data_IF_804467570270
#
_entry.id   IF_804467570270
#
_cell.length_a   1.000
_cell.length_b   1.000
_cell.length_c   1.000
_cell.angle_alpha   90.00
_cell.angle_beta   90.00
_cell.angle_gamma   90.00
#
_symmetry.space_group_name_H-M   'P 1'
#
loop_
_entity.id
_entity.type
_entity.pdbx_description
1 polymer ?
#
# COMPACT_ATOMS: atom_id res chain seq x y z
N UNK A 1 36.89 -4.22 12.90
CA UNK A 1 36.42 -5.58 12.11
C UNK A 1 37.44 -6.64 12.55
N UNK A 2 36.60 -7.83 11.97
CA UNK A 2 37.21 -9.59 11.70
C UNK A 2 38.20 -9.59 10.43
N UNK A 3 37.85 -8.55 9.54
CA UNK A 3 38.29 -8.62 8.55
C UNK A 3 39.35 -7.45 8.28
N UNK A 4 40.01 -7.21 9.02
CA UNK A 4 40.55 -5.95 8.87
C UNK A 4 41.82 -6.58 8.49
N UNK A 5 42.77 -5.78 7.35
CA UNK A 5 43.94 -6.22 6.52
C UNK A 5 45.11 -6.56 7.78
N UNK A 6 44.83 -6.01 9.08
CA UNK A 6 46.05 -5.95 10.17
C UNK A 6 45.98 -6.97 10.33
N UNK A 7 45.24 -8.06 10.17
CA UNK A 7 44.87 -9.79 11.22
C UNK A 7 45.64 -10.32 9.71
N UNK A 8 45.87 -9.86 8.96
CA UNK A 8 46.09 -11.27 7.62
C UNK A 8 47.84 -10.40 7.38
N UNK A 9 48.36 -9.70 7.83
CA UNK A 9 49.71 -9.01 7.24
C UNK A 9 50.76 -10.18 8.14
N UNK A 10 50.77 -10.99 8.77
CA UNK A 10 51.67 -12.05 9.18
C UNK A 10 52.35 -11.37 10.48
N UNK A 11 52.18 -10.16 10.96
CA UNK A 11 52.47 -9.56 12.09
C UNK A 11 51.63 -10.86 13.19
N UNK A 12 52.62 -11.48 13.78
CA UNK A 12 52.44 -12.31 15.31
C UNK A 12 52.10 -11.60 16.31
N UNK A 13 51.94 -10.52 16.52
CA UNK A 13 50.69 -9.91 17.28
C UNK A 13 49.20 -9.64 17.14
N UNK A 14 48.91 -9.12 15.64
CA UNK A 14 47.68 -9.02 15.40
C UNK A 14 47.72 -10.20 14.15
N UNK A 15 47.10 -11.28 14.40
CA UNK A 15 46.75 -12.26 13.36
C UNK A 15 45.73 -12.97 13.82
N UNK A 16 44.64 -13.50 12.32
CA UNK A 16 43.55 -14.42 12.42
C UNK A 16 43.53 -15.83 11.59
N UNK A 17 43.24 -16.63 12.37
CA UNK A 17 42.63 -17.96 11.89
C UNK A 17 41.87 -18.27 10.86
N UNK A 18 40.91 -17.37 11.00
CA UNK A 18 39.37 -17.52 10.50
C UNK A 18 39.91 -16.76 8.95
N UNK A 19 40.31 -18.13 8.51
CA UNK A 19 40.41 -17.96 6.77
C UNK A 19 39.44 -17.17 5.70
N UNK A 20 37.92 -17.36 6.36
CA UNK A 20 37.36 -16.93 5.44
C UNK A 20 37.23 -15.58 5.78
N UNK A 21 37.71 -14.77 6.14
CA UNK A 21 38.04 -13.06 6.02
C UNK A 21 39.12 -12.49 5.32
N UNK A 22 39.73 -13.43 4.78
CA UNK A 22 41.15 -13.15 3.83
C UNK A 22 40.69 -12.32 2.83
N UNK A 23 39.94 -13.04 2.04
CA UNK A 23 39.22 -12.17 0.81
C UNK A 23 38.43 -11.10 0.99
N UNK A 24 37.64 -10.94 1.73
CA UNK A 24 36.74 -9.79 2.51
C UNK A 24 38.31 -8.58 3.05
N UNK A 25 39.19 -8.75 3.94
CA UNK A 25 40.37 -8.38 4.49
C UNK A 25 41.12 -7.21 2.72
N UNK A 26 41.81 -8.35 2.23
CA UNK A 26 41.74 -7.60 0.69
C UNK A 26 40.71 -6.67 -0.03
N UNK A 27 39.61 -6.95 -0.34
CA UNK A 27 38.70 -5.61 -0.56
C UNK A 27 38.45 -4.83 0.35
N UNK A 28 38.56 -4.94 1.58
CA UNK A 28 38.68 -3.94 2.76
C UNK A 28 39.22 -1.95 2.13
N UNK A 29 38.14 -1.54 2.77
CA UNK A 29 39.02 0.05 1.91
C UNK A 29 39.07 -0.03 0.48
N UNK A 30 38.47 -0.97 -0.68
CA UNK A 30 38.55 -0.81 -1.58
C UNK A 30 36.80 -0.24 -2.08
N UNK A 31 36.18 -0.27 -1.25
CA UNK A 31 34.33 0.41 -1.64
C UNK A 31 34.06 0.95 -2.56
N UNK A 32 34.90 1.08 -4.03
CA UNK A 32 34.19 1.81 -4.64
C UNK A 32 33.71 1.11 -5.54
N UNK A 33 32.72 -0.35 -5.46
CA UNK A 33 32.22 -0.76 -6.45
C UNK A 33 30.62 -0.01 -6.90
N UNK A 34 31.03 0.69 -8.18
CA UNK A 34 30.02 1.12 -8.50
C UNK A 34 28.36 0.22 -8.70
N UNK A 35 27.43 0.87 -8.12
CA UNK A 35 26.05 -0.20 -8.06
C UNK A 35 26.31 -0.91 -9.53
N UNK A 36 26.30 -2.21 -9.59
CA UNK A 36 25.78 -2.79 -11.48
C UNK A 36 24.72 -1.93 -11.09
N UNK A 37 23.97 -2.03 -12.38
CA UNK A 37 22.47 -1.97 -12.92
C UNK A 37 21.90 -3.35 -12.35
N UNK A 38 20.47 -3.61 -11.96
CA UNK A 38 19.98 -4.63 -11.98
C UNK A 38 19.56 -5.55 -13.06
N UNK A 39 19.28 -4.38 -14.11
CA UNK A 39 18.81 -4.89 -15.70
C UNK A 39 20.16 -4.51 -16.50
N UNK A 40 20.82 -5.50 -16.82
CA UNK A 40 21.98 -5.42 -17.90
C UNK A 40 21.95 -5.37 -19.42
N UNK A 41 20.49 -5.82 -19.55
CA UNK A 41 19.26 -5.94 -21.12
C UNK A 41 18.22 -5.86 -20.93
N UNK A 42 17.28 -5.58 -22.05
CA UNK A 42 16.11 -5.44 -21.89
C UNK A 42 15.30 -6.65 -21.35
N UNK A 43 14.63 -6.74 -21.03
CA UNK A 43 13.80 -8.56 -20.76
C UNK A 43 12.18 -8.41 -21.89
N UNK A 44 12.52 -10.34 -22.53
CA UNK A 44 11.96 -10.88 -23.21
C UNK A 44 10.36 -10.29 -22.83
N UNK A 45 9.98 -10.41 -24.45
CA UNK A 45 8.19 -9.80 -24.42
C UNK A 45 7.57 -10.83 -23.39
N UNK A 46 6.82 -10.23 -22.58
CA UNK A 46 5.31 -10.49 -21.89
C UNK A 46 4.85 -11.98 -22.20
N UNK A 47 4.25 -12.43 -21.60
CA UNK A 47 3.23 -13.52 -21.58
C UNK A 47 1.85 -12.75 -23.02
N UNK A 48 1.37 -13.48 -23.45
CA UNK A 48 0.11 -12.28 -24.21
C UNK A 48 -1.06 -12.36 -23.32
N UNK A 49 -1.57 -13.33 -22.51
CA UNK A 49 -2.11 -13.29 -21.23
C UNK A 49 -1.80 -11.60 -20.32
N UNK A 50 -1.00 -11.36 -20.10
CA UNK A 50 -0.62 -9.45 -20.01
C UNK A 50 -1.17 -8.68 -20.71
N UNK A 51 -1.66 -8.89 -21.89
CA UNK A 51 -2.75 -7.83 -22.87
C UNK A 51 -4.17 -8.01 -22.07
N UNK A 52 -4.46 -8.73 -21.69
CA UNK A 52 -5.29 -8.74 -20.35
C UNK A 52 -5.59 -8.14 -19.04
N UNK A 53 -5.86 -6.26 -18.62
CA UNK A 53 -5.32 -6.02 -18.30
C UNK A 53 -6.41 -5.72 -17.23
N UNK A 54 -6.58 -5.41 -15.64
CA UNK A 54 -8.20 -4.91 -15.27
C UNK A 54 -7.46 -3.45 -14.95
N UNK A 55 -8.53 -2.50 -14.46
CA UNK A 55 -8.24 -1.71 -14.32
C UNK A 55 -7.79 -1.39 -13.14
N UNK A 56 -8.29 -2.39 -11.97
CA UNK A 56 -6.79 -2.82 -10.69
C UNK A 56 -6.21 -2.81 -10.90
N UNK A 57 -5.13 -3.37 -11.67
CA UNK A 57 -4.10 -3.88 -11.90
C UNK A 57 -3.47 -2.89 -12.44
N UNK A 58 -3.86 -1.98 -13.51
CA UNK A 58 -3.49 -0.89 -14.12
C UNK A 58 -3.44 0.22 -12.95
N UNK A 59 -4.08 0.25 -12.29
CA UNK A 59 -4.01 1.69 -10.96
C UNK A 59 -2.91 0.90 -9.86
N UNK A 60 -2.54 0.01 -9.32
CA UNK A 60 -1.81 -0.90 -8.60
C UNK A 60 -0.39 -0.71 -9.39
N UNK A 61 -0.23 -0.92 -10.88
CA UNK A 61 0.98 -0.46 -11.48
C UNK A 61 1.29 0.73 -11.56
N UNK A 62 0.65 2.00 -11.93
CA UNK A 62 0.89 3.05 -11.22
C UNK A 62 1.46 3.45 -10.35
N UNK A 63 0.96 3.02 -9.26
CA UNK A 63 1.38 3.73 -7.89
C UNK A 63 2.73 3.15 -7.28
N UNK A 64 3.43 1.92 -7.91
CA UNK A 64 4.47 1.35 -7.56
C UNK A 64 4.95 -0.21 -8.75
N UNK A 65 5.55 0.57 -9.71
CA UNK A 65 5.77 0.20 -11.09
C UNK A 65 7.17 -0.69 -10.78
N UNK A 66 8.05 -0.01 -9.99
CA UNK A 66 9.13 -0.76 -9.59
C UNK A 66 8.89 -2.11 -9.45
N UNK A 67 7.94 -2.18 -8.19
CA UNK A 67 7.23 -3.22 -7.54
C UNK A 67 6.55 -4.62 -8.15
N UNK A 68 5.67 -3.64 -8.89
CA UNK A 68 4.98 -4.91 -9.83
C UNK A 68 6.03 -5.28 -10.49
N UNK A 69 7.33 -4.38 -11.50
CA UNK A 69 8.05 -5.05 -12.03
C UNK A 69 8.81 -6.51 -11.13
N UNK A 70 8.95 -6.16 -9.61
CA UNK A 70 10.00 -7.39 -9.11
C UNK A 70 9.21 -8.69 -8.86
N UNK A 71 7.89 -8.13 -8.53
CA UNK A 71 7.14 -9.25 -8.35
C UNK A 71 6.31 -9.88 -9.50
N UNK A 72 5.56 -9.32 -10.32
CA UNK A 72 4.80 -9.84 -11.25
C UNK A 72 5.51 -10.11 -12.70
N UNK A 73 6.63 -9.88 -13.06
CA UNK A 73 7.80 -9.78 -14.13
C UNK A 73 9.08 -10.78 -13.76
N UNK A 74 9.51 -10.31 -12.81
CA UNK A 74 11.25 -11.41 -12.06
C UNK A 74 10.58 -12.17 -11.39
N UNK A 75 9.40 -12.55 -10.62
CA UNK A 75 8.82 -13.33 -9.54
C UNK A 75 9.30 -13.04 -8.19
N UNK A 76 10.26 -12.07 -7.95
CA UNK A 76 10.91 -11.79 -6.84
C UNK A 76 9.85 -11.00 -5.51
N UNK A 77 9.31 -12.02 -4.84
CA UNK A 77 8.76 -11.15 -3.60
C UNK A 77 9.59 -11.49 -2.77
N UNK A 78 9.92 -9.99 -1.70
CA UNK A 78 10.55 -9.63 -0.70
C UNK A 78 9.84 -10.02 0.43
N UNK A 79 9.98 -11.04 0.99
CA UNK A 79 9.32 -11.17 2.77
C UNK A 79 9.29 -10.44 3.72
N UNK A 80 8.58 -9.66 3.61
CA UNK A 80 8.35 -8.85 4.76
C UNK A 80 8.05 -9.80 5.54
N UNK A 81 8.88 -10.10 6.57
CA UNK A 81 9.09 -11.06 7.63
C UNK A 81 7.84 -11.08 8.57
N UNK A 82 7.36 -11.79 9.24
CA UNK A 82 6.10 -11.94 10.07
C UNK A 82 6.18 -10.65 11.15
N UNK A 83 5.09 -9.96 10.87
CA UNK A 83 4.64 -8.41 11.90
C UNK A 83 4.29 -9.13 13.17
N UNK A 84 5.92 -9.08 13.90
CA UNK A 84 5.23 -9.56 15.42
C UNK A 84 4.10 -9.33 16.31
N UNK A 85 2.97 -10.03 16.68
CA UNK A 85 1.58 -9.99 17.28
C UNK A 85 2.15 -9.29 18.06
N UNK A 86 1.53 -7.64 18.54
CA UNK A 86 1.78 -7.24 19.08
C UNK A 86 1.14 -7.72 20.50
N UNK A 87 2.47 -8.05 21.57
CA UNK A 87 1.91 -8.47 23.21
C UNK A 87 1.33 -7.33 24.19
N UNK A 88 0.78 -6.42 23.71
CA UNK A 88 0.59 -5.35 24.35
C UNK A 88 -0.76 -4.99 23.94
N UNK A 89 -2.06 -4.48 24.08
CA UNK A 89 -3.22 -3.84 23.88
C UNK A 89 -2.81 -2.44 24.01
N UNK A 90 -2.98 -1.85 22.65
CA UNK A 90 -2.67 0.11 22.02
C UNK A 90 -3.37 0.75 22.81
N UNK A 91 -2.65 1.59 23.71
CA UNK A 91 -2.93 2.35 24.00
C UNK A 91 -3.44 3.95 23.22
N UNK A 92 -2.51 3.45 21.77
CA UNK A 92 -2.39 4.73 21.08
C UNK A 92 -2.55 3.95 19.42
N UNK A 93 -3.80 4.33 18.39
CA UNK A 93 -3.54 3.65 17.11
C UNK A 93 -2.45 4.28 16.40
N UNK A 94 -1.81 3.71 15.59
CA UNK A 94 -0.91 3.77 14.69
C UNK A 94 -1.60 4.44 13.20
N UNK A 95 -0.62 5.11 12.75
CA UNK A 95 -0.95 5.75 11.17
C UNK A 95 -1.94 4.48 10.45
N UNK A 96 -1.93 3.27 10.90
CA UNK A 96 -2.13 2.06 9.30
C UNK A 96 -4.00 2.08 10.80
N UNK A 97 -4.01 1.32 11.73
CA UNK A 97 -4.87 1.40 12.44
C UNK A 97 -6.10 2.83 12.25
N UNK A 98 -5.64 4.08 12.72
CA UNK A 98 -6.31 5.00 12.59
C UNK A 98 -7.35 5.40 10.99
N UNK A 99 -5.99 4.72 9.81
CA UNK A 99 -6.82 4.69 8.65
C UNK A 99 -8.04 4.13 8.54
N UNK A 100 -7.83 2.41 8.85
CA UNK A 100 -8.57 1.29 8.70
C UNK A 100 -10.01 1.68 10.04
N UNK A 101 -9.67 2.11 11.06
CA UNK A 101 -10.57 2.76 11.89
C UNK A 101 -11.40 3.58 11.11
N UNK A 102 -10.77 4.82 9.86
CA UNK A 102 -11.60 5.95 9.91
C UNK A 102 -12.34 5.00 8.65
N UNK A 103 -12.07 4.54 7.86
CA UNK A 103 -12.31 3.44 6.02
C UNK A 103 -13.69 3.09 6.85
N UNK A 104 -13.67 1.84 7.64
CA UNK A 104 -14.72 1.15 8.23
C UNK A 104 -16.17 2.13 8.82
N UNK A 105 -15.40 3.02 9.93
CA UNK A 105 -16.32 3.90 10.14
C UNK A 105 -17.63 4.68 9.11
N UNK A 106 -16.51 5.06 8.15
CA UNK A 106 -16.84 6.24 7.04
C UNK A 106 -17.96 5.05 5.95
N UNK A 107 -18.05 3.55 5.75
CA UNK A 107 -18.65 2.64 5.32
C UNK A 107 -19.81 2.46 6.29
N UNK A 108 -19.86 2.20 7.45
CA UNK A 108 -20.54 1.73 8.21
C UNK A 108 -21.79 3.06 8.27
N UNK A 109 -21.37 4.14 8.44
CA UNK A 109 -21.92 5.54 8.12
C UNK A 109 -23.02 5.88 6.80
N UNK A 110 -21.95 5.38 5.98
CA UNK A 110 -22.82 5.43 4.83
C UNK A 110 -23.72 4.26 4.47
N UNK A 111 -23.81 3.09 4.80
CA UNK A 111 -25.07 1.88 4.96
C UNK A 111 -25.58 2.74 6.18
N UNK A 112 -26.29 3.22 6.82
CA UNK A 112 -26.82 4.16 7.23
C UNK A 112 -27.10 3.20 8.79
N UNK A 113 -25.78 3.41 9.19
CA UNK A 113 -25.77 2.61 11.01
C UNK A 113 -25.64 4.48 11.63
N UNK A 114 -26.08 4.15 12.81
CA UNK A 114 -26.24 5.21 13.73
C UNK A 114 -24.95 5.28 14.25
N UNK A 115 -24.53 6.41 14.93
CA UNK A 115 -23.39 6.83 15.28
C UNK A 115 -22.94 5.59 16.82
N UNK A 116 -24.09 5.46 17.64
CA UNK A 116 -23.84 4.83 18.75
C UNK A 116 -24.18 3.26 18.00
N UNK A 117 -24.53 3.00 16.84
CA UNK A 117 -24.11 1.29 16.69
C UNK A 117 -22.90 0.97 15.83
N UNK A 118 -22.34 2.33 15.00
CA UNK A 118 -20.60 2.51 14.69
C UNK A 118 -19.67 1.67 15.88
N UNK A 119 -20.03 2.86 17.43
CA UNK A 119 -19.54 2.38 18.09
C UNK A 119 -19.59 1.37 18.84
N UNK A 120 -20.27 0.56 18.99
CA UNK A 120 -20.67 -0.70 19.25
C UNK A 120 -20.06 -1.76 18.77
N UNK A 121 -19.75 -1.68 17.14
CA UNK A 121 -19.01 -2.71 16.12
C UNK A 121 -17.61 -2.18 16.43
N UNK A 122 -17.52 -1.18 16.23
CA UNK A 122 -16.10 -0.82 16.69
C UNK A 122 -15.21 -1.24 17.80
N UNK A 123 -16.25 -1.39 19.24
CA UNK A 123 -15.19 -1.94 20.61
C UNK A 123 -15.18 -2.98 20.45
N UNK A 124 -16.82 -3.90 19.65
CA UNK A 124 -16.81 -5.31 20.07
C UNK A 124 -15.42 -6.26 18.96
N UNK A 125 -15.03 -4.71 17.83
CA UNK A 125 -13.76 -5.40 16.75
C UNK A 125 -12.54 -5.99 17.54
N UNK A 126 -12.50 -4.83 18.91
CA UNK A 126 -11.26 -4.43 19.07
C UNK A 126 -10.57 -3.29 18.70
N UNK A 127 -11.39 -2.59 17.83
CA UNK A 127 -10.22 -1.78 16.82
C UNK A 127 -10.55 -0.23 17.79
N UNK A 128 -10.81 -0.27 18.94
CA UNK A 128 -10.71 0.88 19.79
C UNK A 128 -10.21 0.17 21.15
N UNK A 129 -9.23 1.06 22.21
CA UNK A 129 -8.55 0.96 23.20
C UNK A 129 -9.82 1.34 24.56
N UNK A 130 -9.44 0.20 25.47
CA UNK A 130 -10.62 0.34 26.40
C UNK A 130 -10.61 1.44 27.36
N UNK A 131 -11.30 1.82 28.07
CA UNK A 131 -11.74 3.36 28.73
C UNK A 131 -11.86 4.53 28.63
N UNK A 132 -11.66 5.64 29.13
CA UNK A 132 -11.90 7.26 28.36
C UNK A 132 -11.30 7.44 27.16
N UNK A 133 -10.07 6.54 27.01
CA UNK A 133 -9.14 6.90 25.75
C UNK A 133 -9.58 6.32 24.51
N UNK A 134 -10.24 5.07 24.48
CA UNK A 134 -11.13 4.73 23.45
C UNK A 134 -11.98 5.43 23.05
N UNK A 135 -12.88 6.29 24.49
CA UNK A 135 -14.02 7.14 24.03
C UNK A 135 -13.29 8.32 23.14
N UNK A 136 -12.42 9.03 23.81
CA UNK A 136 -12.27 10.59 22.97
C UNK A 136 -11.37 9.42 21.82
N UNK A 137 -10.78 8.91 21.01
CA UNK A 137 -10.21 8.16 20.12
C UNK A 137 -11.42 8.18 19.19
N UNK A 138 -12.70 7.48 19.70
CA UNK A 138 -14.23 7.42 19.33
C UNK A 138 -15.08 8.49 18.51
N UNK A 139 -14.93 9.67 19.45
CA UNK A 139 -15.48 10.72 19.50
C UNK A 139 -14.72 11.57 18.77
N UNK A 140 -13.54 11.70 18.43
CA UNK A 140 -12.56 12.43 17.35
C UNK A 140 -13.06 11.87 15.75
N UNK A 141 -12.87 10.60 15.86
CA UNK A 141 -12.69 9.78 14.23
C UNK A 141 -14.47 10.12 13.66
N UNK A 142 -15.49 9.68 15.35
CA UNK A 142 -16.73 10.29 14.59
C UNK A 142 -16.65 11.48 14.09
N UNK A 143 -16.77 12.71 14.73
CA UNK A 143 -16.42 13.89 13.96
C UNK A 143 -16.24 13.87 12.83
N UNK A 144 -14.52 13.40 12.62
CA UNK A 144 -14.07 13.35 11.31
C UNK A 144 -15.01 12.77 9.95
N UNK A 145 -15.56 11.24 10.35
CA UNK A 145 -16.48 10.77 9.40
C UNK A 145 -17.95 11.48 9.30
N UNK A 146 -18.38 11.83 10.02
CA UNK A 146 -19.69 12.66 10.17
C UNK A 146 -19.42 14.01 9.25
N UNK A 147 -18.67 14.81 9.61
CA UNK A 147 -17.68 16.42 8.99
C UNK A 147 -17.47 15.77 7.02
N UNK A 148 -16.94 14.65 7.44
CA UNK A 148 -16.64 14.04 5.82
C UNK A 148 -18.04 13.36 4.84
N UNK A 149 -18.46 12.49 5.46
CA UNK A 149 -20.08 12.19 4.82
C UNK A 149 -20.60 12.96 4.45
N UNK A 150 -20.97 13.96 5.44
CA UNK A 150 -21.76 15.40 4.84
C UNK A 150 -21.64 16.23 3.69
N UNK A 151 -19.81 16.29 3.18
CA UNK A 151 -19.43 16.46 2.26
C UNK A 151 -20.00 15.90 1.20
N UNK A 152 -19.52 14.42 1.40
CA UNK A 152 -19.39 13.48 0.25
C UNK A 152 -20.90 13.50 -0.28
N UNK A 153 -22.07 13.11 0.76
CA UNK A 153 -23.37 13.45 0.35
C UNK A 153 -23.83 14.17 -0.85
N UNK A 154 -23.38 15.23 -0.53
CA UNK A 154 -23.40 16.43 -1.49
C UNK A 154 -23.20 15.78 -2.84
N UNK A 155 -22.43 15.26 -3.34
CA UNK A 155 -21.86 15.56 -4.72
C UNK A 155 -21.84 13.79 -4.98
N UNK A 156 -21.99 12.74 -4.21
CA UNK A 156 -22.31 11.23 -4.29
C UNK A 156 -23.19 10.71 -2.96
N UNK A 157 -24.58 11.52 -3.16
CA UNK A 157 -25.75 10.74 -2.36
C UNK A 157 -25.58 9.14 -2.13
N UNK A 158 -26.28 9.00 -0.96
CA UNK A 158 -26.60 7.11 -0.82
C UNK A 158 -27.86 7.07 -1.71
N UNK A 159 -27.59 6.46 -3.16
CA UNK A 159 -28.01 5.86 -3.53
C UNK A 159 -26.97 4.81 -4.33
N UNK A 160 -27.81 3.57 -4.27
CA UNK A 160 -27.24 1.89 -5.04
C UNK A 160 -27.12 2.52 -6.76
N UNK A 161 -26.27 2.73 -7.13
CA UNK A 161 -26.10 3.23 -8.61
C UNK A 161 -25.58 1.67 -9.18
N UNK A 162 -26.04 0.89 -10.58
CA UNK A 162 -25.54 0.03 -10.60
C UNK A 162 -24.02 -0.24 -11.41
N UNK A 163 -23.24 -0.72 -10.38
CA UNK A 163 -21.66 -0.48 -11.50
C UNK A 163 -21.47 -0.41 -12.71
N UNK A 164 -20.91 0.37 -13.30
CA UNK A 164 -20.38 0.17 -14.79
C UNK A 164 -19.44 -0.90 -14.87
N UNK A 165 -19.82 -1.80 -15.84
CA UNK A 165 -18.60 -2.51 -16.83
C UNK A 165 -17.91 -2.05 -17.57
N UNK A 166 -16.55 -1.93 -17.73
CA UNK A 166 -15.65 -1.70 -18.16
C UNK A 166 -15.03 -2.64 -19.14
N UNK A 167 -15.56 -2.33 -20.27
CA UNK A 167 -14.80 -3.45 -21.52
C UNK A 167 -14.17 -2.72 -22.56
N UNK A 168 -12.74 -2.46 -22.74
CA UNK A 168 -12.24 -1.89 -23.48
C UNK A 168 -11.48 -2.65 -24.19
N UNK A 169 -11.14 -2.64 -25.82
CA UNK A 169 -10.06 -2.84 -26.54
C UNK A 169 -9.21 -1.90 -27.17
N UNK A 170 -7.83 -1.66 -26.83
CA UNK A 170 -6.73 -0.40 -26.93
C UNK A 170 -5.56 -1.39 -27.52
N UNK A 171 -5.89 -1.27 -29.06
CA UNK A 171 -5.00 -1.98 -30.17
C UNK A 171 -4.85 -3.63 -29.17
N UNK A 172 -3.85 -4.50 -29.14
CA UNK A 172 -3.60 -5.52 -28.82
C UNK A 172 -4.25 -5.97 -27.30
N UNK A 173 -4.55 -4.49 -26.42
CA UNK A 173 -4.90 -5.03 -25.07
C UNK A 173 -6.15 -4.51 -25.03
N UNK A 174 -6.86 -5.86 -23.79
CA UNK A 174 -8.17 -5.30 -23.35
C UNK A 174 -7.98 -5.20 -21.88
N UNK A 175 -9.01 -3.61 -21.73
CA UNK A 175 -8.94 -3.37 -20.48
C UNK A 175 -10.55 -3.76 -19.48
N UNK A 176 -10.27 -4.51 -18.37
CA UNK A 176 -11.27 -4.57 -17.99
C UNK A 176 -11.78 -4.20 -16.73
N UNK A 177 -12.51 -4.33 -16.18
CA UNK A 177 -13.05 -3.77 -14.79
C UNK A 177 -14.42 -3.57 -14.56
N UNK A 178 -14.78 -3.04 -12.75
CA UNK A 178 -15.94 -2.32 -12.86
C UNK A 178 -16.28 -1.04 -11.69
N UNK A 179 -17.00 -0.35 -12.22
CA UNK A 179 -16.59 0.89 -11.82
C UNK A 179 -18.02 0.97 -10.51
N UNK A 180 -18.03 0.66 -9.68
CA UNK A 180 -18.66 1.04 -8.16
C UNK A 180 -18.98 2.95 -8.24
N UNK A 181 -19.52 3.57 -7.64
CA UNK A 181 -19.78 4.96 -7.22
C UNK A 181 -19.56 5.69 -8.36
N UNK A 182 -21.02 5.30 -9.77
CA UNK A 182 -21.52 6.31 -10.70
C UNK A 182 -22.28 7.10 -10.10
N UNK A 183 -21.98 8.45 -10.37
CA UNK A 183 -23.45 9.40 -10.17
C UNK A 183 -23.70 10.36 -12.19
N UNK A 184 -25.04 11.09 -11.73
CA UNK A 184 -25.37 11.29 -13.36
C UNK A 184 -24.05 12.07 -13.89
N UNK A 185 -23.07 12.78 -13.24
CA UNK A 185 -21.86 13.20 -13.91
C UNK A 185 -20.72 13.14 -13.89
N UNK A 186 -20.48 11.52 -13.75
CA UNK A 186 -19.30 10.81 -13.76
C UNK A 186 -18.76 10.18 -12.48
N UNK A 187 -18.01 9.37 -12.24
CA UNK A 187 -17.57 8.70 -11.24
C UNK A 187 -17.12 9.64 -10.23
N UNK A 188 -17.02 9.12 -9.24
CA UNK A 188 -16.86 9.77 -7.67
C UNK A 188 -15.90 9.12 -6.79
N UNK A 189 -14.47 8.97 -6.88
CA UNK A 189 -13.65 7.96 -6.25
C UNK A 189 -13.41 9.22 -4.39
N UNK A 190 -13.57 8.32 -3.52
CA UNK A 190 -13.15 9.12 -2.21
C UNK A 190 -12.53 8.44 -1.02
N UNK A 191 -11.70 9.16 -0.10
CA UNK A 191 -10.81 8.65 0.71
C UNK A 191 -10.50 9.35 1.95
N UNK A 192 -10.65 8.68 2.86
CA UNK A 192 -10.74 9.83 4.63
C UNK A 192 -9.58 10.04 4.93
N UNK A 193 -8.58 10.68 3.87
CA UNK A 193 -7.16 10.66 4.42
C UNK A 193 -6.75 11.73 3.63
N UNK A 194 -5.15 12.37 4.14
CA UNK A 194 -4.48 13.37 2.99
C UNK A 194 -4.31 13.07 1.69
N UNK A 195 -4.59 13.84 0.31
CA UNK A 195 -4.79 13.37 -1.12
C UNK A 195 -3.25 13.04 -1.32
N UNK A 196 -3.29 11.95 -1.75
CA UNK A 196 -1.48 11.53 -2.49
C UNK A 196 -1.40 11.68 -4.25
N UNK A 197 -0.35 11.83 -5.00
CA UNK A 197 -0.23 11.30 -5.95
C UNK A 197 -1.24 10.44 -6.58
N UNK A 198 -1.07 9.16 -6.17
CA UNK A 198 -1.65 8.19 -6.47
C UNK A 198 -2.63 7.86 -6.69
N UNK A 199 -3.16 8.86 -5.49
CA UNK A 199 -5.38 9.15 -5.37
C UNK A 199 -5.81 10.01 -6.93
N UNK A 200 -4.69 10.85 -7.75
CA UNK A 200 -4.83 11.59 -9.11
C UNK A 200 -4.67 10.49 -10.03
N UNK A 201 -3.45 9.99 -9.81
CA UNK A 201 -3.30 8.98 -10.66
C UNK A 201 -4.71 7.75 -11.14
N UNK A 202 -5.24 7.52 -9.96
CA UNK A 202 -6.18 6.91 -10.03
C UNK A 202 -7.45 7.75 -10.35
N UNK A 203 -7.22 8.53 -10.13
CA UNK A 203 -9.06 9.27 -10.26
C UNK A 203 -8.75 9.60 -11.92
N UNK A 204 -7.57 10.10 -12.78
CA UNK A 204 -7.33 9.84 -13.92
C UNK A 204 -7.63 8.95 -14.55
N UNK A 205 -7.00 7.54 -14.43
CA UNK A 205 -7.29 6.47 -15.25
C UNK A 205 -8.60 5.67 -15.33
N UNK A 206 -9.26 5.95 -13.76
CA UNK A 206 -10.67 5.97 -13.95
C UNK A 206 -11.67 6.99 -14.87
N UNK A 207 -11.33 8.10 -14.78
CA UNK A 207 -11.79 8.96 -15.48
C UNK A 207 -11.03 8.57 -17.64
N UNK A 208 -10.03 8.21 -17.86
CA UNK A 208 -9.72 7.72 -18.89
C UNK A 208 -10.68 6.51 -19.56
N UNK A 209 -10.98 5.72 -18.43
CA UNK A 209 -11.74 4.44 -18.66
C UNK A 209 -13.02 4.91 -19.17
N UNK A 210 -13.40 5.90 -18.70
CA UNK A 210 -15.29 6.17 -19.15
C UNK A 210 -15.19 7.26 -19.89
N UNK A 211 -14.04 7.46 -21.29
CA UNK A 211 -14.29 8.59 -22.19
C UNK A 211 -13.15 7.59 -23.37
#
# INVERSE_FOLDING_TARGET
QAFSRRYFTGDQRLFSYAREWIEASHQAGRGELDAAPLLTSELSEPEPALRWVTLENLTRFFRNPARWLLRERLGIQVDEGEEALETREPFVLDGLENYQLLERMLDLHREGQSVPAIETIMRASGALPHGQVGECLFAEASDRVVRFAGRLGRVFPRRDTEPLEVDLTLGDFRLTGRLAGMTATGWVGYRLAKIKAADYLNLWLHHLALN
#
